data_IF_958332947763
#
_entry.id   IF_958332947763
#
_cell.length_a   1.000
_cell.length_b   1.000
_cell.length_c   1.000
_cell.angle_alpha   90.00
_cell.angle_beta   90.00
_cell.angle_gamma   90.00
#
_symmetry.space_group_name_H-M   'P 1'
#
loop_
_entity.id
_entity.type
_entity.pdbx_description
1 polymer ?
#
# COMPACT_ATOMS: atom_id res chain seq x y z
N UNK A 1 -1.48 -3.46 12.28
CA UNK A 1 -1.37 -3.87 12.99
C UNK A 1 -2.28 -5.45 12.50
N UNK A 2 -4.01 -5.10 12.34
CA UNK A 2 -4.26 -6.35 11.76
C UNK A 2 -3.87 -6.92 10.46
N UNK A 3 -2.87 -6.42 9.52
CA UNK A 3 -2.61 -6.83 8.65
C UNK A 3 -1.34 -7.84 8.19
N UNK A 4 -0.59 -7.16 9.71
CA UNK A 4 0.55 -8.01 10.19
C UNK A 4 0.38 -9.25 11.19
N UNK A 5 -0.24 -8.80 11.65
CA UNK A 5 -0.66 -10.50 12.62
C UNK A 5 -1.90 -10.88 11.48
N UNK A 6 -2.26 -10.74 10.77
CA UNK A 6 -3.18 -12.15 9.97
C UNK A 6 -1.84 -12.62 9.17
N UNK A 7 -0.97 -12.02 8.21
CA UNK A 7 0.15 -12.18 7.77
C UNK A 7 0.99 -13.37 8.71
N UNK A 8 1.56 -13.03 9.93
CA UNK A 8 2.12 -13.89 11.20
C UNK A 8 1.59 -15.10 11.02
N UNK A 9 0.12 -15.05 11.69
CA UNK A 9 -0.50 -16.17 11.68
C UNK A 9 -0.02 -16.79 10.55
N UNK A 10 -0.56 -16.38 9.33
CA UNK A 10 -0.37 -17.45 8.01
C UNK A 10 0.73 -18.11 7.86
N UNK A 11 1.87 -17.42 8.19
CA UNK A 11 3.22 -18.00 8.03
C UNK A 11 3.71 -19.25 9.40
N UNK A 12 2.77 -18.71 10.12
CA UNK A 12 2.82 -19.77 11.33
C UNK A 12 2.23 -21.08 10.95
N UNK A 13 0.99 -21.13 10.12
CA UNK A 13 0.08 -22.19 10.04
C UNK A 13 1.34 -23.05 8.34
N UNK A 14 1.66 -22.37 7.94
CA UNK A 14 2.27 -22.79 6.49
C UNK A 14 3.86 -23.40 7.31
N UNK A 15 4.81 -22.95 8.07
CA UNK A 15 5.49 -23.55 8.80
C UNK A 15 5.51 -24.06 9.29
N UNK A 16 4.75 -24.10 10.70
CA UNK A 16 4.74 -25.40 11.84
C UNK A 16 3.59 -26.72 10.93
N UNK A 17 3.47 -26.70 9.72
CA UNK A 17 2.34 -27.99 9.61
C UNK A 17 3.37 -28.87 9.08
N UNK A 18 4.96 -28.89 9.01
CA UNK A 18 5.33 -29.73 8.31
C UNK A 18 6.67 -30.17 9.86
N UNK A 19 6.47 -29.54 10.60
CA UNK A 19 7.46 -29.86 11.91
C UNK A 19 6.68 -30.34 13.14
N UNK A 20 5.20 -30.29 13.05
CA UNK A 20 4.44 -30.24 14.12
C UNK A 20 4.10 -31.93 14.34
N UNK A 21 3.87 -32.50 15.19
CA UNK A 21 2.93 -34.12 15.28
C UNK A 21 1.11 -33.49 14.77
N UNK A 22 0.95 -34.05 14.08
CA UNK A 22 -0.41 -33.87 13.23
C UNK A 22 -1.49 -33.93 14.24
N UNK A 23 -1.63 -33.89 15.28
CA UNK A 23 -2.63 -33.80 16.51
C UNK A 23 -2.54 -32.38 16.83
N UNK A 24 -1.53 -32.23 17.56
CA UNK A 24 -1.24 -30.76 17.86
C UNK A 24 -1.34 -29.66 17.02
N UNK A 25 -0.61 -29.82 15.67
CA UNK A 25 -0.92 -29.07 14.33
C UNK A 25 -2.54 -28.50 14.18
N UNK A 26 -3.54 -30.27 14.17
CA UNK A 26 -4.39 -29.96 13.56
C UNK A 26 -5.37 -28.73 15.01
N UNK A 27 -5.27 -29.21 16.07
CA UNK A 27 -5.72 -28.23 16.84
C UNK A 27 -5.19 -26.57 17.02
N UNK A 28 -4.41 -26.68 16.58
CA UNK A 28 -3.61 -25.02 16.93
C UNK A 28 -3.60 -24.58 15.39
N UNK A 29 -4.09 -25.11 14.48
CA UNK A 29 -4.62 -24.65 13.16
C UNK A 29 -5.93 -24.35 13.45
N UNK A 30 -6.92 -24.89 13.83
CA UNK A 30 -8.14 -24.72 14.22
C UNK A 30 -8.06 -23.32 14.92
N UNK A 31 -7.39 -23.26 15.76
CA UNK A 31 -7.47 -21.49 16.53
C UNK A 31 -7.09 -20.59 15.85
N UNK A 32 -5.75 -20.81 14.57
CA UNK A 32 -5.55 -19.89 14.30
C UNK A 32 -5.92 -19.44 13.19
N UNK A 33 -6.96 -20.63 12.17
CA UNK A 33 -7.77 -20.56 11.54
C UNK A 33 -8.98 -19.45 12.04
N UNK A 34 -9.63 -19.29 13.01
CA UNK A 34 -10.63 -18.54 13.16
C UNK A 34 -9.95 -16.95 13.30
N UNK A 35 -8.80 -16.95 14.07
CA UNK A 35 -8.47 -15.75 14.40
C UNK A 35 -7.95 -14.89 13.18
N UNK A 36 -7.28 -15.39 11.88
CA UNK A 36 -6.77 -15.19 11.03
C UNK A 36 -8.11 -14.86 9.97
N UNK A 37 -9.51 -15.26 10.33
CA UNK A 37 -10.99 -15.14 9.99
C UNK A 37 -11.20 -14.07 10.39
N UNK A 38 -11.72 -14.14 11.80
CA UNK A 38 -11.53 -12.92 12.62
C UNK A 38 -10.89 -11.25 12.40
N UNK A 39 -9.59 -11.47 12.10
CA UNK A 39 -8.97 -10.39 11.34
C UNK A 39 -9.18 -9.81 10.00
N UNK A 40 -9.58 -11.04 9.34
CA UNK A 40 -10.13 -10.70 7.73
C UNK A 40 -11.21 -9.90 7.60
N UNK A 41 -12.35 -10.44 8.72
CA UNK A 41 -13.91 -9.40 8.61
C UNK A 41 -13.60 -8.10 9.46
N UNK A 42 -13.13 -7.75 10.32
CA UNK A 42 -12.50 -6.61 11.14
C UNK A 42 -11.69 -5.48 9.86
N UNK A 43 -10.36 -6.29 9.10
CA UNK A 43 -10.39 -5.65 7.77
C UNK A 43 -10.94 -5.29 6.76
N UNK A 44 -12.39 -5.95 6.34
CA UNK A 44 -13.40 -5.72 5.34
C UNK A 44 -14.37 -4.89 6.53
N UNK A 45 -14.30 -5.03 7.72
CA UNK A 45 -15.29 -3.85 7.88
C UNK A 45 -14.80 -2.57 7.45
N UNK A 46 -13.67 -2.21 8.31
CA UNK A 46 -12.61 -0.92 8.10
C UNK A 46 -12.87 -0.63 6.71
N UNK A 47 -12.42 -1.62 5.90
CA UNK A 47 -12.42 -1.43 4.24
C UNK A 47 -13.91 -0.53 3.54
N UNK A 48 -14.85 -1.42 4.34
CA UNK A 48 -15.82 -0.86 3.96
C UNK A 48 -16.78 0.46 4.42
N UNK A 49 -16.61 0.77 5.76
CA UNK A 49 -16.71 1.95 6.44
C UNK A 49 -15.98 3.40 5.49
N UNK A 50 -14.89 2.98 5.20
CA UNK A 50 -13.88 3.86 4.10
C UNK A 50 -14.30 3.94 2.83
N UNK A 51 -14.53 3.15 2.35
CA UNK A 51 -15.48 3.64 1.04
C UNK A 51 -17.14 3.88 1.03
N UNK A 52 -17.75 3.80 1.96
CA UNK A 52 -18.74 4.76 2.36
C UNK A 52 -18.51 5.83 2.66
N UNK A 53 -17.51 6.45 3.49
CA UNK A 53 -17.11 7.65 3.72
C UNK A 53 -16.53 8.57 2.56
N UNK A 54 -15.92 7.59 1.39
CA UNK A 54 -15.71 8.45 0.27
C UNK A 54 -16.63 8.86 -0.35
N UNK A 55 -18.18 7.81 -0.53
CA UNK A 55 -19.37 8.07 -1.41
C UNK A 55 -19.80 8.77 -0.55
N UNK A 56 -19.88 9.03 0.59
CA UNK A 56 -20.28 10.39 0.91
C UNK A 56 -20.98 11.42 0.65
N UNK A 57 -19.38 11.95 0.29
CA UNK A 57 -18.89 13.15 0.35
C UNK A 57 -18.10 13.22 -1.38
N UNK A 58 -18.80 13.84 -2.20
CA UNK A 58 -19.08 13.97 -3.61
C UNK A 58 -17.50 14.50 -4.23
N UNK A 59 -17.15 15.09 -3.61
CA UNK A 59 -15.41 15.80 -3.94
C UNK A 59 -14.74 14.27 -3.47
N UNK A 60 -14.49 13.90 -2.45
CA UNK A 60 -13.33 12.70 -1.73
C UNK A 60 -14.01 11.42 -3.37
N UNK A 61 -15.21 11.31 -3.65
CA UNK A 61 -15.53 10.05 -4.35
C UNK A 61 -14.99 10.67 -5.69
N UNK A 62 -15.38 11.74 -6.27
CA UNK A 62 -14.42 12.84 -7.69
C UNK A 62 -12.78 11.93 -7.64
N UNK A 63 -12.47 12.54 -6.56
CA UNK A 63 -10.64 12.92 -6.66
C UNK A 63 -10.19 11.03 -6.27
N UNK A 64 -11.10 10.37 -5.62
CA UNK A 64 -10.90 8.76 -5.65
C UNK A 64 -11.18 8.05 -6.97
N UNK A 65 -12.46 8.42 -7.55
CA UNK A 65 -12.45 8.16 -9.23
C UNK A 65 -11.28 8.86 -9.93
N UNK A 66 -10.85 9.55 -9.77
CA UNK A 66 -9.68 10.15 -11.07
C UNK A 66 -8.66 9.59 -10.59
N UNK A 67 -8.40 9.27 -9.20
CA UNK A 67 -7.31 8.62 -8.89
C UNK A 67 -7.13 6.59 -9.74
N UNK A 68 -8.30 6.14 -9.24
CA UNK A 68 -8.09 4.98 -9.58
C UNK A 68 -8.54 4.87 -11.00
N UNK A 69 -8.41 5.67 -11.98
CA UNK A 69 -8.86 5.78 -13.39
C UNK A 69 -6.92 5.48 -14.36
N UNK A 70 -6.29 5.97 -13.02
CA UNK A 70 -4.61 5.75 -13.62
C UNK A 70 -4.24 4.20 -13.17
N UNK A 71 -3.29 4.02 -14.61
CA UNK A 71 -3.27 2.67 -14.37
C UNK A 71 -2.11 1.88 -13.22
N UNK A 72 -1.99 1.25 -12.86
CA UNK A 72 -1.59 0.76 -11.48
C UNK A 72 -1.82 1.15 -10.17
N UNK A 73 -2.88 2.19 -10.25
CA UNK A 73 -3.64 3.10 -9.04
C UNK A 73 -4.59 1.69 -8.46
N UNK A 74 -4.80 1.30 -7.52
CA UNK A 74 -5.87 0.67 -6.97
C UNK A 74 -6.29 1.41 -6.07
N UNK A 75 -7.47 1.26 -5.31
CA UNK A 75 -8.35 1.58 -4.21
C UNK A 75 -7.94 2.33 -2.84
N UNK A 76 -6.57 1.16 -2.41
CA UNK A 76 -6.00 1.38 -1.31
C UNK A 76 -5.00 2.61 -1.50
N UNK A 77 -4.16 2.45 -2.94
CA UNK A 77 -3.20 3.47 -3.08
C UNK A 77 -3.93 4.76 -3.35
N UNK A 78 -5.13 4.67 -4.22
CA UNK A 78 -6.34 6.15 -4.24
C UNK A 78 -6.24 6.58 -2.74
N UNK A 79 -6.90 6.24 -1.82
CA UNK A 79 -6.95 6.16 -0.26
C UNK A 79 -5.71 6.89 0.23
N UNK A 80 -4.99 6.42 0.14
CA UNK A 80 -3.84 6.56 0.80
C UNK A 80 -2.91 7.91 -0.06
N UNK A 81 -3.03 8.62 -1.32
CA UNK A 81 -2.94 9.40 -2.02
C UNK A 81 -3.76 11.00 -1.18
N UNK A 82 -4.97 10.98 -1.15
CA UNK A 82 -5.91 11.04 -0.67
C UNK A 82 -5.94 12.30 0.57
N UNK A 83 -5.16 10.83 1.54
CA UNK A 83 -5.01 11.39 2.71
C UNK A 83 -4.12 11.97 3.32
N UNK A 84 -2.67 11.41 2.61
CA UNK A 84 -1.34 12.12 2.22
C UNK A 84 -1.25 13.22 1.94
N UNK A 85 -2.15 13.88 0.91
CA UNK A 85 -2.25 14.91 0.27
C UNK A 85 -3.31 15.93 0.84
N UNK A 86 -4.22 15.45 2.14
CA UNK A 86 -5.35 15.96 2.25
C UNK A 86 -5.98 16.42 1.25
N UNK A 87 -6.87 15.46 0.08
CA UNK A 87 -7.23 15.79 -0.51
C UNK A 87 -6.56 16.96 -1.70
N UNK A 88 -5.35 16.98 -2.32
CA UNK A 88 -4.87 17.62 -3.08
C UNK A 88 -4.47 19.15 -2.59
N UNK A 89 -4.68 19.33 -1.48
CA UNK A 89 -4.66 20.93 -0.74
C UNK A 89 -3.43 21.16 -0.15
N UNK A 90 -2.42 20.17 0.34
CA UNK A 90 -1.40 20.30 0.90
C UNK A 90 -0.17 20.80 -0.42
N UNK A 91 -0.01 20.26 -1.21
CA UNK A 91 0.43 20.30 -2.15
C UNK A 91 -0.22 21.72 -3.38
N UNK A 92 0.86 22.42 -3.84
CA UNK A 92 0.78 23.36 -4.62
C UNK A 92 1.45 23.08 -6.22
N UNK A 93 2.32 22.19 -5.95
CA UNK A 93 3.48 21.83 -7.15
C UNK A 93 3.53 20.34 -6.52
N UNK A 94 3.27 19.29 -8.21
CA UNK A 94 4.01 17.89 -8.56
C UNK A 94 4.75 17.50 -7.88
N UNK A 95 5.89 18.49 -8.64
CA UNK A 95 7.35 18.12 -7.91
C UNK A 95 7.73 17.78 -6.52
N UNK A 96 6.80 18.66 -5.88
CA UNK A 96 7.06 19.02 -4.19
C UNK A 96 6.48 17.56 -3.49
N UNK A 97 5.36 17.26 -3.89
CA UNK A 97 4.76 16.15 -3.77
C UNK A 97 5.90 14.55 -4.28
N UNK A 98 5.58 15.09 -5.54
CA UNK A 98 6.85 13.60 -5.72
C UNK A 98 8.16 13.46 -4.81
N UNK A 99 8.58 14.59 -4.61
CA UNK A 99 9.70 14.36 -3.46
C UNK A 99 9.69 14.10 -2.25
N UNK A 100 8.29 14.97 -1.46
CA UNK A 100 7.66 14.25 -0.05
C UNK A 100 7.47 12.98 -0.39
N UNK A 101 7.01 11.94 -1.46
CA UNK A 101 6.57 10.40 -1.96
C UNK A 101 7.53 9.71 -2.00
N UNK A 102 9.40 10.62 -2.24
CA UNK A 102 10.32 9.79 -2.37
C UNK A 102 10.74 9.37 -4.01
N UNK A 103 9.97 9.76 -4.76
CA UNK A 103 9.70 9.48 -6.51
C UNK A 103 10.30 10.03 -7.33
N UNK A 104 10.42 11.45 -6.80
CA UNK A 104 10.98 12.53 -7.93
C UNK A 104 12.67 12.36 -8.23
N UNK A 105 12.89 12.47 -9.55
CA UNK A 105 14.08 11.96 -10.37
C UNK A 105 14.85 13.33 -9.57
N UNK A 106 16.27 13.27 -9.31
CA UNK A 106 17.38 13.83 -9.08
C UNK A 106 18.17 13.42 -10.02
N UNK A 107 18.94 14.70 -10.88
CA UNK A 107 20.12 14.43 -11.71
C UNK A 107 20.76 14.19 -11.21
N UNK A 108 21.99 13.06 -11.49
CA UNK A 108 23.05 12.69 -10.51
C UNK A 108 24.20 14.05 -10.69
N UNK A 109 23.90 14.84 -11.80
CA UNK A 109 25.82 15.54 -11.94
C UNK A 109 25.46 16.83 -10.81
N UNK A 110 24.62 17.12 -9.79
CA UNK A 110 24.72 18.27 -8.74
C UNK A 110 25.05 18.03 -7.75
N UNK A 111 25.13 16.18 -7.54
CA UNK A 111 25.51 16.53 -5.68
C UNK A 111 27.28 15.50 -5.72
N UNK A 112 28.10 16.51 -5.15
CA UNK A 112 28.88 15.83 -5.14
C UNK A 112 28.41 14.46 -4.19
N UNK A 113 29.27 13.31 -4.09
CA UNK A 113 29.33 11.97 -3.79
C UNK A 113 29.49 11.94 -1.95
N UNK A 114 30.04 13.21 -1.50
CA UNK A 114 29.39 13.58 0.09
C UNK A 114 27.78 13.37 0.45
N UNK A 115 27.21 13.97 -0.49
CA UNK A 115 25.43 14.37 0.38
C UNK A 115 24.84 12.93 -0.16
N UNK A 116 25.43 11.85 -0.13
CA UNK A 116 24.95 10.67 -0.48
C UNK A 116 24.32 10.12 1.35
N UNK A 117 23.84 11.12 2.23
CA UNK A 117 23.08 10.95 3.34
C UNK A 117 21.83 9.98 2.53
N UNK A 118 21.67 8.81 3.04
CA UNK A 118 20.19 8.22 2.09
C UNK A 118 19.80 8.34 3.47
N UNK A 119 19.36 9.43 3.45
CA UNK A 119 18.69 10.08 4.91
C UNK A 119 17.11 9.28 5.15
N UNK A 120 17.22 8.26 6.01
CA UNK A 120 15.72 7.44 6.54
C UNK A 120 14.51 8.34 6.54
N UNK A 121 14.13 8.12 5.56
CA UNK A 121 12.87 8.95 5.01
C UNK A 121 11.70 8.87 5.88
N UNK A 122 11.09 9.04 6.41
CA UNK A 122 10.32 8.83 8.00
C UNK A 122 8.87 8.04 6.88
N UNK A 123 8.76 6.89 7.77
CA UNK A 123 7.77 5.93 7.65
C UNK A 123 6.42 5.73 6.99
N UNK A 124 6.16 7.08 7.18
CA UNK A 124 4.97 7.60 6.53
C UNK A 124 5.46 8.00 4.80
N UNK A 125 6.53 8.38 5.14
CA UNK A 125 7.03 8.85 2.84
C UNK A 125 7.45 7.44 2.44
N UNK A 126 7.59 6.31 3.35
CA UNK A 126 8.48 4.54 2.63
C UNK A 126 6.61 4.38 2.12
N UNK A 127 5.93 4.20 2.78
CA UNK A 127 5.18 3.56 2.40
C UNK A 127 4.31 4.17 0.98
N UNK A 128 4.63 5.41 1.04
CA UNK A 128 3.57 6.30 -0.52
C UNK A 128 4.91 5.72 -1.71
N UNK A 129 6.53 5.98 -1.18
CA UNK A 129 7.18 4.97 -2.22
C UNK A 129 6.59 4.33 -2.28
N UNK A 130 6.69 2.83 -1.60
CA UNK A 130 6.45 1.62 -1.62
C UNK A 130 5.21 1.19 -2.85
N UNK A 131 4.17 1.82 -2.65
CA UNK A 131 2.69 1.87 -3.50
C UNK A 131 2.94 2.15 -5.03
N UNK A 132 3.61 3.50 -4.49
CA UNK A 132 3.62 4.05 -6.15
C UNK A 132 5.08 3.16 -6.98
N UNK A 133 6.37 2.54 -6.22
CA UNK A 133 6.65 1.68 -6.98
C UNK A 133 6.67 0.62 -7.27
N UNK A 134 5.48 0.08 -6.92
CA UNK A 134 4.45 -1.10 -7.05
C UNK A 134 3.62 -1.42 -8.02
N UNK A 135 3.33 0.14 -8.05
CA UNK A 135 2.16 0.25 -9.24
C UNK A 135 3.03 0.75 -10.77
N UNK A 136 4.18 1.20 -10.90
CA UNK A 136 5.38 1.36 -11.73
C UNK A 136 4.77 0.08 -12.80
N UNK A 137 5.71 -1.34 -12.23
CA UNK A 137 5.73 -2.15 -13.32
C UNK A 137 3.97 -2.78 -14.16
N UNK A 138 3.18 -2.39 -13.98
CA UNK A 138 2.09 -2.81 -13.68
C UNK A 138 1.68 -2.29 -15.11
N UNK A 139 1.86 -0.38 -15.18
CA UNK A 139 2.12 0.09 -16.12
C UNK A 139 2.77 -0.43 -17.16
N UNK A 140 4.03 -0.41 -16.57
CA UNK A 140 5.55 -0.86 -17.33
C UNK A 140 5.48 -2.02 -18.79
N UNK A 141 4.71 -3.12 -17.93
CA UNK A 141 4.72 -4.38 -18.50
C UNK A 141 3.62 -3.85 -19.50
N UNK A 142 2.12 -3.27 -19.73
CA UNK A 142 1.35 -3.23 -20.56
C UNK A 142 1.94 -2.03 -21.65
N UNK A 143 2.65 -1.02 -21.28
CA UNK A 143 2.95 -0.29 -22.39
C UNK A 143 3.97 -0.80 -23.27
N UNK A 144 4.38 -2.30 -23.14
CA UNK A 144 5.00 -3.01 -23.84
C UNK A 144 4.33 -3.71 -25.38
N UNK A 145 2.91 -3.77 -25.35
CA UNK A 145 1.81 -4.36 -25.74
C UNK A 145 1.34 -3.36 -26.63
N UNK A 146 1.70 -2.21 -26.32
CA UNK A 146 1.19 -1.28 -27.30
C UNK A 146 2.04 -1.06 -28.96
N UNK A 147 2.08 -1.95 -29.43
CA UNK A 147 2.33 -1.34 -31.25
C UNK A 147 0.94 -1.28 -31.91
N UNK A 148 0.98 -0.37 -32.60
CA UNK A 148 0.59 0.15 -33.72
C UNK A 148 -0.01 1.46 -33.83
#
# INVERSE_FOLDING_TARGET
>A
MYVADKSKYQGQLTDQERFMRKKDYRQKSGRLKKLIRGLGESLSQAEEEIKTLIKSDETLYEQHKRLCTAEGIGDKTAVKMIVVTKGFTDFTDVRKFCCHAGVAPFSIHQVAASDRETGSRSGRTRVSKTLLHMAAPVVATRCRGGTA
#
